data_IF_219719879432
#
_entry.id   IF_219719879432
#
_cell.length_a   1.000
_cell.length_b   1.000
_cell.length_c   1.000
_cell.angle_alpha   90.00
_cell.angle_beta   90.00
_cell.angle_gamma   90.00
#
_symmetry.space_group_name_H-M   'P 1'
#
loop_
_entity.id
_entity.type
_entity.pdbx_description
1 polymer ?
#
# COMPACT_ATOMS: atom_id res chain seq x y z
N UNK A 1 -5.02 -16.78 -19.52
CA UNK A 1 -3.83 -16.53 -20.09
C UNK A 1 -2.86 -17.02 -17.90
N UNK A 2 -2.31 -16.00 -17.63
CA UNK A 2 -1.70 -16.67 -16.39
C UNK A 2 -2.55 -17.71 -15.52
N UNK A 3 -3.90 -17.90 -15.56
CA UNK A 3 -4.67 -19.03 -15.02
C UNK A 3 -4.45 -20.19 -15.50
N UNK A 4 -3.83 -20.23 -16.87
CA UNK A 4 -3.48 -21.48 -18.04
C UNK A 4 -2.06 -21.44 -17.44
N UNK A 5 -1.05 -20.91 -17.20
CA UNK A 5 0.62 -20.80 -17.01
C UNK A 5 0.83 -21.78 -15.57
N UNK A 6 1.64 -22.40 -15.86
CA UNK A 6 2.66 -23.29 -14.60
C UNK A 6 3.18 -21.98 -13.90
N UNK A 7 2.77 -22.23 -12.19
CA UNK A 7 3.56 -20.81 -11.46
C UNK A 7 4.75 -20.90 -12.04
N UNK A 8 5.51 -21.48 -11.98
CA UNK A 8 7.12 -21.05 -12.48
C UNK A 8 7.14 -20.22 -13.53
N UNK A 9 6.29 -20.63 -15.02
CA UNK A 9 6.48 -19.60 -16.03
C UNK A 9 5.74 -18.04 -15.95
N UNK A 10 4.68 -18.01 -14.85
CA UNK A 10 3.99 -16.77 -14.06
C UNK A 10 5.09 -16.23 -13.82
N UNK A 11 5.34 -16.72 -12.28
CA UNK A 11 6.73 -16.12 -11.71
C UNK A 11 7.82 -15.61 -12.71
N UNK A 12 8.32 -16.36 -13.37
CA UNK A 12 9.66 -15.77 -14.26
C UNK A 12 9.28 -14.42 -15.37
N UNK A 13 8.21 -14.58 -15.88
CA UNK A 13 7.49 -13.48 -16.67
C UNK A 13 6.91 -12.75 -15.34
N UNK A 14 6.65 -12.58 -14.19
CA UNK A 14 7.03 -11.63 -13.50
C UNK A 14 7.84 -11.26 -13.08
N UNK A 15 8.87 -11.60 -12.58
CA UNK A 15 10.15 -11.21 -11.97
C UNK A 15 10.82 -10.21 -13.28
N UNK A 16 10.61 -9.82 -14.35
CA UNK A 16 11.33 -9.67 -15.38
C UNK A 16 10.42 -7.89 -15.83
N UNK A 17 9.05 -7.87 -14.64
CA UNK A 17 8.63 -7.01 -14.99
C UNK A 17 9.39 -5.53 -14.31
N UNK A 18 8.85 -4.22 -14.33
CA UNK A 18 9.55 -3.25 -13.61
C UNK A 18 8.62 -3.30 -12.06
N UNK A 19 8.85 -2.40 -11.02
CA UNK A 19 7.97 -2.39 -9.70
C UNK A 19 6.82 -1.72 -10.48
N UNK A 20 6.51 -1.05 -11.04
CA UNK A 20 4.76 -0.24 -11.21
C UNK A 20 4.11 -1.39 -11.51
N UNK A 21 4.94 -1.96 -12.60
CA UNK A 21 4.05 -3.23 -13.58
C UNK A 21 3.58 -4.25 -12.89
N UNK A 22 4.20 -4.29 -12.19
CA UNK A 22 4.21 -5.71 -10.57
C UNK A 22 3.11 -5.26 -10.17
N UNK A 23 3.50 -3.66 -9.56
CA UNK A 23 1.79 -3.79 -8.76
C UNK A 23 0.77 -3.46 -9.31
N UNK A 24 0.88 -2.67 -10.90
CA UNK A 24 -0.07 -3.32 -11.72
C UNK A 24 -0.97 -4.19 -11.59
N UNK A 25 -0.13 -5.87 -12.29
CA UNK A 25 -0.09 -6.97 -12.30
C UNK A 25 -0.94 -7.17 -11.20
N UNK A 26 -0.75 -7.05 -10.17
CA UNK A 26 -1.52 -7.54 -8.88
C UNK A 26 -2.85 -7.17 -8.74
N UNK A 27 -3.23 -5.90 -9.08
CA UNK A 27 -4.32 -5.52 -9.20
C UNK A 27 -5.56 -5.91 -10.30
N UNK A 28 -4.70 -6.97 -11.19
CA UNK A 28 -5.53 -7.44 -12.58
C UNK A 28 -6.90 -7.93 -12.21
N UNK A 29 -6.50 -9.26 -11.01
CA UNK A 29 -7.86 -10.02 -10.69
C UNK A 29 -6.91 -10.94 -9.36
N UNK A 30 -7.63 -11.64 -8.96
CA UNK A 30 -7.31 -12.13 -7.83
C UNK A 30 -6.38 -13.31 -7.91
N UNK A 31 -6.74 -14.25 -8.78
CA UNK A 31 -5.47 -14.89 -9.83
C UNK A 31 -4.15 -14.31 -9.33
N UNK A 32 -4.12 -13.22 -10.18
CA UNK A 32 -2.47 -12.26 -10.34
C UNK A 32 -2.07 -11.81 -8.97
N UNK A 33 -3.03 -11.66 -8.30
CA UNK A 33 -2.77 -11.03 -6.94
C UNK A 33 -2.59 -12.62 -6.22
N UNK A 34 -2.46 -13.61 -6.38
CA UNK A 34 -2.29 -14.60 -5.41
C UNK A 34 -0.42 -15.25 -6.01
N UNK A 35 -0.42 -15.17 -7.43
CA UNK A 35 0.94 -15.32 -8.49
C UNK A 35 2.01 -14.41 -7.49
N UNK A 36 1.44 -13.35 -7.54
CA UNK A 36 2.08 -11.87 -6.99
C UNK A 36 2.93 -12.36 -5.42
N UNK A 37 2.23 -12.53 -4.74
CA UNK A 37 2.08 -12.94 -3.51
C UNK A 37 2.79 -14.13 -2.96
N UNK A 38 2.70 -15.27 -4.18
CA UNK A 38 3.69 -16.59 -4.11
C UNK A 38 4.72 -16.28 -3.75
N UNK A 39 5.96 -15.60 -3.80
CA UNK A 39 7.20 -14.95 -3.64
C UNK A 39 7.49 -14.04 -2.90
N UNK A 40 8.47 -14.09 -1.73
CA UNK A 40 8.80 -13.23 -0.89
C UNK A 40 9.57 -12.17 -1.51
N UNK A 41 10.23 -12.56 -3.21
CA UNK A 41 11.21 -11.76 -3.29
C UNK A 41 9.51 -10.19 -3.97
N UNK A 42 8.59 -10.89 -4.75
CA UNK A 42 7.85 -9.78 -5.45
C UNK A 42 6.99 -9.43 -4.32
N UNK A 43 6.84 -9.70 -3.27
CA UNK A 43 5.84 -9.08 -1.89
C UNK A 43 7.25 -7.54 -1.57
N UNK A 44 8.27 -7.88 -1.42
CA UNK A 44 9.31 -6.97 -0.71
C UNK A 44 9.23 -6.02 -2.00
N UNK A 45 9.30 -6.22 -3.07
CA UNK A 45 9.56 -5.23 -4.29
C UNK A 45 8.07 -4.45 -4.20
N UNK A 46 7.28 -5.13 -4.71
CA UNK A 46 6.04 -4.57 -4.22
C UNK A 46 5.72 -3.29 -2.96
N UNK A 47 6.22 -4.03 -1.68
CA UNK A 47 6.16 -3.52 -0.63
C UNK A 47 6.84 -1.98 -0.34
N UNK A 48 8.16 -2.15 -1.01
CA UNK A 48 9.38 -1.15 -1.28
C UNK A 48 8.81 0.01 -1.80
N UNK A 49 8.30 -0.79 -2.82
CA UNK A 49 7.48 0.42 -3.76
C UNK A 49 6.62 1.56 -3.71
N UNK A 50 5.47 0.70 -2.85
CA UNK A 50 4.36 1.41 -1.95
C UNK A 50 4.87 2.15 -1.30
N UNK A 51 5.50 1.44 -0.50
CA UNK A 51 6.18 2.75 0.73
C UNK A 51 7.41 4.21 -0.12
N UNK A 52 8.01 3.56 -0.92
CA UNK A 52 8.40 4.61 -1.88
C UNK A 52 7.86 5.79 -2.19
N UNK A 53 6.89 5.40 -3.06
CA UNK A 53 5.62 6.30 -3.16
C UNK A 53 4.82 6.89 -2.13
N UNK A 54 4.66 6.54 -0.90
CA UNK A 54 3.58 6.92 0.33
C UNK A 54 4.82 8.22 0.67
N UNK A 55 6.21 7.90 1.09
CA UNK A 55 7.26 8.50 1.34
C UNK A 55 7.17 10.05 0.76
N UNK A 56 7.50 9.47 -0.92
CA UNK A 56 7.19 11.05 -1.64
C UNK A 56 5.78 11.58 -2.15
N UNK A 57 4.51 10.98 -1.66
CA UNK A 57 2.97 11.86 -1.51
C UNK A 57 3.28 12.74 0.02
N UNK A 58 4.11 11.95 1.03
CA UNK A 58 4.22 12.60 2.55
C UNK A 58 5.23 13.76 2.20
N UNK A 59 5.84 13.98 1.36
CA UNK A 59 6.86 15.15 1.45
C UNK A 59 5.98 16.06 0.48
N UNK A 60 5.27 15.99 -0.47
CA UNK A 60 4.42 16.79 -0.97
C UNK A 60 3.17 17.00 -0.30
N UNK A 61 2.23 16.72 0.45
CA UNK A 61 1.22 16.72 1.31
C UNK A 61 1.62 17.57 2.39
N UNK A 62 1.16 18.36 2.60
CA UNK A 62 1.35 19.29 4.12
C UNK A 62 0.75 18.38 4.84
N UNK A 63 1.97 18.37 6.21
CA UNK A 63 0.95 17.14 7.23
C UNK A 63 0.14 17.87 7.47
N UNK A 64 -1.38 18.08 7.62
CA UNK A 64 -2.23 17.82 8.63
C UNK A 64 -2.05 18.04 9.98
N UNK A 65 -1.94 18.71 10.57
CA UNK A 65 -2.38 19.63 11.68
C UNK A 65 -3.46 18.93 12.24
N UNK A 66 -3.95 17.94 12.35
CA UNK A 66 -5.00 17.39 13.00
C UNK A 66 -4.59 16.32 13.69
N UNK A 67 -4.46 16.51 14.85
CA UNK A 67 -4.61 15.14 15.90
C UNK A 67 -5.13 16.36 16.91
N UNK A 68 -6.38 16.61 17.34
CA UNK A 68 -6.88 16.61 18.63
C UNK A 68 -6.97 15.17 19.48
N UNK A 69 -5.72 15.26 20.39
CA UNK A 69 -5.40 14.33 21.19
C UNK A 69 -7.16 14.50 22.11
N UNK A 70 -7.15 13.24 22.61
CA UNK A 70 -8.30 13.00 23.16
C UNK A 70 -8.65 14.50 24.60
N UNK A 71 -7.51 14.57 25.31
CA UNK A 71 -7.18 15.23 25.98
C UNK A 71 -7.35 17.09 25.46
N UNK A 72 -7.45 17.38 24.08
CA UNK A 72 -7.84 18.55 24.16
C UNK A 72 -9.57 18.53 23.79
N UNK A 73 -10.45 17.25 23.22
CA UNK A 73 -11.13 17.39 23.04
C UNK A 73 -12.08 16.97 24.85
N UNK A 74 -11.40 16.65 25.54
CA UNK A 74 -11.78 16.69 27.10
C UNK A 74 -12.30 18.19 27.41
N UNK A 75 -11.10 19.17 27.22
CA UNK A 75 -11.00 20.34 27.84
C UNK A 75 -11.88 20.72 27.44
N UNK A 76 -12.55 20.78 25.87
CA UNK A 76 -13.35 21.90 25.17
C UNK A 76 -14.72 21.41 25.37
N UNK A 77 -14.59 20.01 26.03
CA UNK A 77 -16.00 19.53 26.39
C UNK A 77 -16.38 20.15 28.33
N UNK A 78 -15.29 20.40 28.57
CA UNK A 78 -15.54 20.48 30.46
C UNK A 78 -15.46 22.39 29.90
N UNK A 79 -14.81 22.76 28.89
CA UNK A 79 -15.04 24.02 29.06
C UNK A 79 -16.77 24.52 28.29
N UNK A 80 -17.33 23.87 27.93
CA UNK A 80 -18.83 23.85 27.45
C UNK A 80 -19.70 23.69 28.37
N UNK A 81 -19.83 23.09 28.93
CA UNK A 81 -20.22 22.11 30.35
C UNK A 81 -20.16 23.01 31.47
N UNK A 82 -19.89 24.44 31.53
CA UNK A 82 -19.63 25.24 32.94
C UNK A 82 -20.52 26.58 32.40
N UNK A 83 -21.50 26.66 31.13
CA UNK A 83 -22.17 27.78 31.29
C UNK A 83 -23.68 27.14 31.25
#
# INVERSE_FOLDING_TARGET
MIKDLPIEISQMILSKLDNQSLLNAAQVSKTWLSTTKSTSNFRQRIHRHIRFRNNKLSQIRPKSKSSYTNQSLLRLYQFHSRK
#
